data_IF_605133383009
#
_entry.id   IF_605133383009
#
_cell.length_a   1.000
_cell.length_b   1.000
_cell.length_c   1.000
_cell.angle_alpha   90.00
_cell.angle_beta   90.00
_cell.angle_gamma   90.00
#
_symmetry.space_group_name_H-M   'P 1'
#
loop_
_entity.id
_entity.type
_entity.pdbx_description
1 polymer ?
#
# COMPACT_ATOMS: atom_id res chain seq x y z
N UNK A 1 -1.81 28.33 6.41
CA UNK A 1 -1.73 27.57 7.76
C UNK A 1 -1.74 26.32 7.51
N UNK A 2 -0.54 25.99 8.35
CA UNK A 2 -0.17 24.41 8.02
C UNK A 2 -1.08 23.34 8.75
N UNK A 3 -2.02 23.02 8.55
CA UNK A 3 -3.29 22.27 8.97
C UNK A 3 -2.81 20.07 8.42
N UNK A 4 -2.79 19.62 9.39
CA UNK A 4 -1.97 17.76 9.04
C UNK A 4 -4.06 17.43 9.24
N UNK A 5 -4.26 16.80 7.97
CA UNK A 5 -5.50 15.86 8.43
C UNK A 5 -5.52 15.04 8.77
N UNK A 6 -6.36 13.85 9.81
CA UNK A 6 -6.50 12.49 10.18
C UNK A 6 -7.58 12.11 9.50
N UNK A 7 -7.50 11.06 8.36
CA UNK A 7 -8.73 10.50 7.53
C UNK A 7 -9.19 9.02 8.37
N UNK A 8 -10.17 8.61 8.33
CA UNK A 8 -10.70 7.50 8.92
C UNK A 8 -11.65 7.52 7.91
N UNK A 9 -12.08 5.89 7.71
CA UNK A 9 -13.29 5.22 7.36
C UNK A 9 -14.34 5.77 8.29
N UNK A 10 -15.31 6.50 7.86
CA UNK A 10 -16.54 6.53 9.19
C UNK A 10 -17.25 5.35 9.20
N UNK A 11 -17.08 3.82 10.08
CA UNK A 11 -17.79 3.07 10.36
C UNK A 11 -19.25 2.96 10.39
N UNK A 12 -20.05 4.16 10.97
CA UNK A 12 -21.26 4.08 11.56
C UNK A 12 -22.17 4.47 11.00
N UNK A 13 -21.67 5.23 9.73
CA UNK A 13 -22.44 5.64 8.41
C UNK A 13 -22.22 5.43 7.24
N UNK A 14 -20.54 4.37 6.95
CA UNK A 14 -20.99 3.70 5.92
C UNK A 14 -21.81 2.74 5.59
N UNK A 15 -22.54 2.74 4.41
CA UNK A 15 -23.07 1.43 3.72
C UNK A 15 -22.09 0.14 3.48
N UNK A 16 -22.95 -1.19 3.31
CA UNK A 16 -22.33 -2.01 2.84
C UNK A 16 -21.54 -1.31 1.33
N UNK A 17 -22.37 -0.64 0.79
CA UNK A 17 -21.79 -0.82 -0.81
C UNK A 17 -20.43 0.74 -0.76
N UNK A 18 -20.48 1.14 0.50
CA UNK A 18 -19.25 2.54 0.04
C UNK A 18 -18.38 1.73 1.18
N UNK A 19 -18.38 0.97 1.51
CA UNK A 19 -16.67 0.13 2.40
C UNK A 19 -15.27 -0.47 1.62
N UNK A 20 -14.40 0.34 1.79
CA UNK A 20 -13.77 0.15 1.24
C UNK A 20 -12.57 -1.00 1.50
N UNK A 21 -13.48 -2.00 2.84
CA UNK A 21 -13.20 -3.09 3.69
C UNK A 21 -11.39 -2.96 4.11
N UNK A 22 -10.63 -1.93 3.71
CA UNK A 22 -9.15 -1.66 4.30
C UNK A 22 -8.64 -0.61 4.26
N UNK A 23 -7.80 0.35 5.41
CA UNK A 23 -7.09 1.21 5.43
C UNK A 23 -6.14 1.77 4.63
N UNK A 24 -5.54 0.38 3.91
CA UNK A 24 -4.55 0.24 3.31
C UNK A 24 -4.50 0.90 1.64
N UNK A 25 -6.26 0.22 1.25
CA UNK A 25 -6.65 1.23 0.23
C UNK A 25 -7.04 2.26 0.21
N UNK A 26 -8.12 2.82 1.58
CA UNK A 26 -8.48 4.25 1.25
C UNK A 26 -7.15 4.91 1.81
N UNK A 27 -5.90 4.32 2.25
CA UNK A 27 -4.73 6.10 2.26
C UNK A 27 -4.64 5.95 1.03
N UNK A 28 -4.30 4.67 -0.06
CA UNK A 28 -3.93 4.77 -1.52
C UNK A 28 -5.13 6.43 -2.19
N UNK A 29 -6.11 6.16 -2.32
CA UNK A 29 -6.78 6.83 -2.79
C UNK A 29 -7.17 7.96 -2.10
N UNK A 30 -6.59 8.39 -0.63
CA UNK A 30 -6.25 9.33 -0.23
C UNK A 30 -5.21 10.35 -1.15
N UNK A 31 -4.27 9.50 -1.06
CA UNK A 31 -2.90 9.67 -1.16
C UNK A 31 -2.86 10.32 -2.99
N UNK A 32 -3.79 9.72 -3.53
CA UNK A 32 -4.24 9.95 -5.20
C UNK A 32 -5.04 11.48 -4.83
N UNK A 33 -6.25 11.98 -4.45
CA UNK A 33 -6.83 12.52 -4.11
C UNK A 33 -6.35 13.54 -4.13
N UNK A 34 -5.15 13.80 -3.60
CA UNK A 34 -4.51 15.41 -2.46
C UNK A 34 -3.14 15.85 -3.56
N UNK A 35 -2.44 14.29 -4.63
CA UNK A 35 -1.63 14.55 -5.25
C UNK A 35 -0.59 14.43 -4.61
N UNK A 36 -0.21 13.44 -3.86
CA UNK A 36 0.81 12.94 -2.84
C UNK A 36 1.82 12.77 -3.65
N UNK A 37 3.32 13.11 -3.03
CA UNK A 37 4.50 12.43 -3.87
C UNK A 37 4.72 11.15 -3.44
N UNK A 38 4.61 10.64 -2.28
CA UNK A 38 4.54 9.91 -1.56
C UNK A 38 3.92 8.93 -0.39
N UNK A 39 3.64 7.93 -0.35
CA UNK A 39 2.83 7.08 0.29
C UNK A 39 3.59 6.20 1.04
N UNK A 40 3.40 6.58 2.95
CA UNK A 40 4.16 5.40 3.22
C UNK A 40 2.90 4.63 3.91
N UNK A 41 3.27 3.50 3.81
CA UNK A 41 2.20 2.19 5.02
C UNK A 41 3.11 1.80 5.69
N UNK A 42 2.96 2.51 6.91
CA UNK A 42 3.37 1.42 8.55
C UNK A 42 2.55 0.32 8.77
N UNK A 43 3.24 -0.64 8.85
CA UNK A 43 2.88 -2.14 9.04
C UNK A 43 3.30 -2.85 10.01
N UNK A 44 3.07 -4.27 10.55
CA UNK A 44 3.49 -5.04 11.35
C UNK A 44 4.50 -6.29 10.15
N UNK A 45 4.23 -5.84 9.19
CA UNK A 45 5.60 -6.38 8.20
C UNK A 45 6.66 -5.41 7.68
N UNK A 46 8.15 -5.82 7.24
CA UNK A 46 8.43 -5.22 6.71
C UNK A 46 8.69 -4.31 5.18
N UNK A 47 8.05 -5.40 4.75
CA UNK A 47 7.70 -5.18 3.40
C UNK A 47 7.36 -6.41 2.40
N UNK A 48 7.43 -5.99 1.07
CA UNK A 48 6.85 -7.44 -0.05
C UNK A 48 8.54 -8.44 0.09
N UNK A 49 8.23 -9.45 0.26
CA UNK A 49 9.23 -10.69 0.42
C UNK A 49 9.29 -11.46 -0.78
N UNK A 50 10.03 -12.16 -1.56
CA UNK A 50 9.78 -13.11 -2.85
C UNK A 50 8.92 -14.09 -2.33
N UNK A 51 8.81 -14.59 -0.89
CA UNK A 51 7.86 -15.85 -0.68
C UNK A 51 7.53 -15.68 0.75
N UNK A 52 6.71 -16.33 1.54
CA UNK A 52 6.02 -15.93 2.99
C UNK A 52 7.40 -16.44 3.51
N UNK A 53 8.27 -15.23 4.34
CA UNK A 53 9.20 -15.45 4.99
C UNK A 53 9.03 -16.54 6.36
N UNK A 54 7.53 -16.46 6.95
CA UNK A 54 7.45 -17.57 7.96
C UNK A 54 6.88 -18.92 7.49
N UNK A 55 7.18 -18.96 6.03
CA UNK A 55 7.36 -20.76 5.26
C UNK A 55 8.45 -21.21 4.74
N UNK A 56 9.09 -20.01 4.65
CA UNK A 56 10.37 -20.17 3.87
C UNK A 56 11.69 -19.38 3.71
N UNK A 57 12.37 -20.04 5.18
CA UNK A 57 13.34 -18.90 5.41
C UNK A 57 14.62 -18.63 4.46
N UNK A 58 14.05 -19.02 2.91
CA UNK A 58 14.84 -18.22 1.86
C UNK A 58 14.44 -17.26 1.45
N UNK A 59 13.34 -16.25 2.11
CA UNK A 59 12.50 -15.28 1.59
C UNK A 59 13.48 -14.52 1.47
N UNK A 60 13.30 -13.16 0.94
CA UNK A 60 14.59 -12.50 0.12
C UNK A 60 13.29 -11.01 0.59
N UNK A 61 13.76 -10.04 1.46
CA UNK A 61 13.31 -8.38 1.10
C UNK A 61 13.22 -8.26 -0.33
N UNK A 62 12.30 -7.79 -1.11
CA UNK A 62 12.37 -7.47 -2.18
C UNK A 62 12.63 -5.57 -2.16
N UNK A 63 13.48 -4.61 -2.17
CA UNK A 63 13.96 -3.68 -1.55
C UNK A 63 13.67 -2.08 -2.57
N UNK A 64 13.72 -3.10 -3.53
CA UNK A 64 12.65 -2.00 -4.74
C UNK A 64 11.54 -2.40 -5.85
N UNK A 65 10.61 -1.98 -6.04
CA UNK A 65 9.26 -2.67 -6.74
C UNK A 65 9.32 -1.35 -7.75
N UNK A 66 10.27 -1.65 -9.57
CA UNK A 66 9.72 -0.48 -10.50
C UNK A 66 9.12 -0.72 -11.15
N UNK A 67 7.86 -1.44 -11.06
CA UNK A 67 6.75 -2.04 -11.74
C UNK A 67 5.91 -2.89 -11.08
N UNK A 68 4.52 -3.02 -10.43
CA UNK A 68 4.12 -3.78 -10.03
C UNK A 68 3.37 -4.74 -11.68
N UNK A 69 3.98 -5.85 -12.31
CA UNK A 69 3.59 -7.01 -12.99
C UNK A 69 2.66 -7.93 -11.99
N UNK A 70 2.52 -9.10 -13.22
CA UNK A 70 2.08 -10.32 -12.85
C UNK A 70 2.69 -11.23 -12.09
N UNK A 71 4.31 -10.77 -11.77
CA UNK A 71 5.49 -11.72 -10.79
C UNK A 71 5.22 -11.46 -9.45
N UNK A 72 5.11 -9.96 -9.63
CA UNK A 72 4.97 -9.53 -8.06
C UNK A 72 3.77 -9.28 -7.47
N UNK A 73 2.35 -9.60 -8.60
CA UNK A 73 1.48 -10.07 -7.90
C UNK A 73 1.00 -11.36 -7.48
N UNK A 74 1.73 -12.82 -7.92
CA UNK A 74 1.88 -13.73 -7.59
C UNK A 74 2.72 -14.12 -6.23
N UNK A 75 3.44 -12.97 -5.89
CA UNK A 75 4.62 -13.06 -4.78
C UNK A 75 3.30 -13.05 -3.51
N UNK A 76 2.78 -12.12 -3.64
CA UNK A 76 1.44 -11.61 -3.06
C UNK A 76 0.45 -12.51 -2.42
N UNK A 77 0.00 -13.54 -3.66
CA UNK A 77 -1.33 -14.34 -4.09
C UNK A 77 -0.64 -15.76 -2.70
N UNK A 78 0.81 -16.05 -2.48
CA UNK A 78 1.44 -17.63 -2.10
C UNK A 78 1.57 -17.00 -0.85
N UNK A 79 1.56 -15.51 -0.19
CA UNK A 79 1.06 -15.45 1.64
C UNK A 79 -0.10 -15.11 2.00
N UNK A 80 -1.24 -15.20 1.20
CA UNK A 80 -2.58 -15.75 1.57
C UNK A 80 -2.89 -17.15 2.04
N UNK A 81 -2.64 -16.82 3.42
CA UNK A 81 -2.32 -18.20 4.28
C UNK A 81 -3.11 -18.22 6.24
N UNK A 82 -3.22 -16.84 5.94
CA UNK A 82 -3.45 -16.72 7.67
C UNK A 82 -4.86 -16.08 7.58
N UNK A 83 -6.02 -17.18 8.27
CA UNK A 83 -7.08 -16.75 8.28
C UNK A 83 -7.37 -15.48 9.62
N UNK A 84 -6.66 -14.88 9.80
CA UNK A 84 -6.99 -13.84 10.41
C UNK A 84 -6.62 -12.81 10.08
N UNK A 85 -7.36 -11.71 9.65
CA UNK A 85 -6.98 -10.27 9.05
C UNK A 85 -6.74 -9.70 7.83
N UNK A 86 -8.09 -8.97 7.26
CA UNK A 86 -8.23 -8.43 6.32
C UNK A 86 -7.08 -7.56 5.58
N UNK A 87 -5.91 -7.45 6.11
CA UNK A 87 -4.95 -6.34 6.00
C UNK A 87 -3.38 -7.18 4.62
N UNK A 88 -3.76 -8.22 4.52
CA UNK A 88 -2.95 -9.14 3.61
C UNK A 88 -1.68 -7.96 2.54
N UNK A 89 -0.90 -8.91 2.36
CA UNK A 89 -0.11 -8.17 1.38
C UNK A 89 -0.91 -8.27 0.10
N UNK A 90 -1.83 -8.41 -0.40
CA UNK A 90 -3.01 -8.68 -1.27
C UNK A 90 -3.94 -6.88 -1.64
N UNK A 91 -3.72 -6.43 -0.43
CA UNK A 91 -4.42 -4.80 -0.43
C UNK A 91 -3.30 -4.02 -0.16
N UNK A 92 -1.81 -4.41 0.12
CA UNK A 92 -0.86 -3.12 0.44
C UNK A 92 -0.43 -3.11 -1.20
N UNK A 93 -0.43 -4.81 -1.96
CA UNK A 93 -0.26 -3.89 -3.61
C UNK A 93 -1.27 -3.36 -4.38
N UNK A 94 -2.62 -3.65 -3.41
CA UNK A 94 -3.54 -2.96 -4.23
C UNK A 94 -4.05 -1.61 -3.83
N UNK A 95 -2.94 -1.33 -2.69
CA UNK A 95 -2.67 0.49 -2.33
C UNK A 95 -1.37 0.72 -3.25
N UNK A 96 -0.60 -0.14 -3.25
CA UNK A 96 0.96 0.49 -4.17
C UNK A 96 0.29 0.71 -5.88
N UNK A 97 -0.37 -0.07 -6.41
CA UNK A 97 -0.96 0.11 -7.46
C UNK A 97 -1.41 1.49 -7.96
N UNK A 98 -2.89 1.98 -6.90
CA UNK A 98 -3.38 2.85 -6.98
C UNK A 98 -2.67 4.14 -6.87
N UNK A 99 -1.42 4.05 -6.02
CA UNK A 99 -0.82 5.13 -5.55
C UNK A 99 0.63 5.14 -6.57
N UNK A 100 0.84 4.29 -7.40
CA UNK A 100 2.12 4.65 -8.39
C UNK A 100 0.63 4.68 -10.18
N UNK A 101 -0.31 4.41 -10.10
CA UNK A 101 -0.78 4.78 -11.08
C UNK A 101 -1.15 6.05 -11.24
N UNK A 102 -1.27 6.67 -10.20
CA UNK A 102 -1.51 8.12 -9.95
C UNK A 102 -0.40 8.94 -9.77
N UNK A 103 0.81 8.55 -9.64
CA UNK A 103 2.24 9.09 -9.72
C UNK A 103 2.83 9.60 -8.83
N UNK A 104 2.12 8.69 -7.33
CA UNK A 104 2.53 9.10 -6.12
C UNK A 104 3.93 7.58 -6.05
N UNK A 105 5.31 8.00 -5.57
CA UNK A 105 5.45 6.94 -5.39
C UNK A 105 5.49 5.89 -3.49
N UNK A 106 5.68 4.71 -3.22
CA UNK A 106 4.94 3.90 -2.11
C UNK A 106 6.17 3.72 -1.25
N UNK A 107 6.06 3.77 -0.13
CA UNK A 107 7.04 2.77 0.93
C UNK A 107 6.28 1.57 1.83
N UNK A 108 6.35 0.42 1.77
CA UNK A 108 5.61 -0.57 3.01
C UNK A 108 7.33 -0.47 4.18
N UNK A 109 6.63 -0.37 5.27
CA UNK A 109 7.85 -0.61 6.25
C UNK A 109 6.48 -0.97 7.55
N UNK A 110 8.05 -1.39 8.29
CA UNK A 110 7.61 -2.00 9.60
C UNK A 110 7.08 -1.05 10.67
N UNK A 111 6.28 -0.62 11.02
CA UNK A 111 5.58 0.36 12.07
C UNK A 111 6.04 -0.05 13.61
N UNK A 112 7.15 -1.14 13.72
CA UNK A 112 7.42 -1.16 15.53
C UNK A 112 8.19 -0.64 15.59
N UNK A 113 8.97 0.63 15.33
CA UNK A 113 9.94 1.32 15.77
C UNK A 113 9.41 3.24 14.38
N UNK A 114 8.49 3.64 15.07
CA UNK A 114 8.30 4.83 14.22
C UNK A 114 8.99 6.02 13.94
N UNK A 115 10.86 5.79 14.42
CA UNK A 115 12.18 6.06 14.05
C UNK A 115 12.16 5.82 12.18
N UNK A 116 11.33 4.76 11.92
CA UNK A 116 11.73 4.18 10.14
C UNK A 116 11.17 5.30 9.42
N UNK A 117 10.31 6.65 10.10
CA UNK A 117 9.90 7.56 9.30
C UNK A 117 11.32 8.82 9.16
N UNK A 118 11.97 8.44 9.89
CA UNK A 118 13.26 9.50 9.93
C UNK A 118 14.34 9.23 9.00
N UNK A 119 14.55 7.63 9.11
CA UNK A 119 15.11 6.88 8.29
C UNK A 119 14.89 6.71 6.75
N UNK A 120 13.68 6.64 6.25
CA UNK A 120 13.02 7.12 5.27
C UNK A 120 13.76 7.90 4.63
N UNK A 121 12.85 9.68 5.30
CA UNK A 121 13.56 10.84 4.94
C UNK A 121 15.06 11.32 4.72
N UNK A 122 15.93 10.23 5.52
CA UNK A 122 17.34 10.68 5.10
C UNK A 122 17.34 9.51 3.77
N UNK A 123 17.11 8.84 3.39
CA UNK A 123 17.19 8.27 2.02
C UNK A 123 17.94 7.07 2.17
N UNK A 124 17.29 6.51 3.60
CA UNK A 124 18.14 4.99 3.83
C UNK A 124 17.00 3.74 3.25
N UNK A 125 18.00 2.85 2.76
CA UNK A 125 16.92 1.56 2.14
C UNK A 125 15.82 0.98 3.44
N UNK A 126 14.75 0.80 3.65
CA UNK A 126 14.18 0.68 4.58
C UNK A 126 13.00 0.06 4.00
N UNK A 127 12.45 -1.10 4.39
CA UNK A 127 10.90 -1.57 3.70
C UNK A 127 11.35 -1.90 2.24
N UNK A 128 10.29 -1.70 1.69
CA UNK A 128 9.91 -2.58 -0.49
C UNK A 128 9.50 -0.55 -0.86
N UNK A 129 10.59 -0.06 -1.51
CA UNK A 129 9.76 1.37 -2.41
C UNK A 129 9.10 0.75 -3.37
N UNK A 130 8.28 1.13 -3.85
CA UNK A 130 7.32 0.92 -5.18
C UNK A 130 7.56 1.92 -5.96
N UNK A 131 7.73 2.60 -7.42
CA UNK A 131 7.98 3.34 -7.77
C UNK A 131 6.82 4.03 -8.70
N UNK A 132 7.06 5.48 -8.52
CA UNK A 132 6.24 5.98 -9.40
C UNK A 132 5.33 5.31 -10.94
N UNK A 133 4.65 5.51 -11.16
CA UNK A 133 4.74 4.62 -13.05
C UNK A 133 3.18 5.22 -13.55
N UNK A 134 3.16 6.68 -13.59
CA UNK A 134 2.04 7.26 -13.69
C UNK A 134 1.04 6.69 -15.04
N UNK A 135 0.22 6.13 -14.98
CA UNK A 135 -0.91 6.54 -16.04
C UNK A 135 -1.77 7.53 -16.63
N UNK A 136 -1.74 8.46 -17.33
CA UNK A 136 -2.31 9.07 -17.41
C UNK A 136 -4.32 8.81 -17.77
N UNK A 137 -4.54 7.81 -18.64
CA UNK A 137 -5.27 7.23 -18.30
C UNK A 137 -6.07 6.42 -16.89
N UNK A 138 -5.32 6.82 -16.05
CA UNK A 138 -5.92 5.76 -14.72
C UNK A 138 -6.88 7.38 -14.12
N UNK A 139 -7.91 7.20 -13.62
CA UNK A 139 -8.53 7.91 -12.65
C UNK A 139 -9.03 7.48 -11.77
N UNK A 140 -8.77 8.13 -10.41
CA UNK A 140 -9.40 7.26 -9.14
C UNK A 140 -10.77 7.24 -9.31
N UNK A 141 -11.72 8.09 -9.67
CA UNK A 141 -12.52 8.33 -9.68
C UNK A 141 -14.35 7.04 -9.99
N UNK A 142 -13.08 6.31 -11.19
CA UNK A 142 -13.36 5.38 -12.11
C UNK A 142 -12.91 4.07 -11.25
N UNK A 143 -12.31 4.19 -10.60
CA UNK A 143 -11.54 3.47 -9.66
C UNK A 143 -12.47 2.80 -8.55
N UNK A 144 -12.97 3.73 -8.14
CA UNK A 144 -13.91 4.36 -6.93
C UNK A 144 -15.09 3.23 -7.15
N UNK A 145 -15.73 4.10 -8.42
CA UNK A 145 -17.44 3.80 -8.89
C UNK A 145 -16.82 1.97 -9.15
N UNK A 146 -16.35 1.93 -9.69
CA UNK A 146 -15.71 -0.08 -10.06
C UNK A 146 -16.05 -0.87 -8.84
N UNK A 147 -15.27 -0.41 -7.65
CA UNK A 147 -15.21 -0.83 -6.40
C UNK A 147 -16.36 -1.01 -5.66
N UNK A 148 -17.38 0.16 -5.97
CA UNK A 148 -18.64 -0.26 -5.43
C UNK A 148 -19.53 -1.21 -6.25
N UNK A 149 -19.99 -1.59 -7.05
CA UNK A 149 -20.50 -2.69 -8.10
C UNK A 149 -20.28 -3.73 -7.69
#
# INVERSE_FOLDING_TARGET
>A
MGIIPIVNENDTVSTYEMQFGDNDSLSAIVASLVGADLLILLSDIDGLYTDDPRKNPKAELIPVVEKIDNRIENMAGDTVGSDVGTGGMTTKLTAARIATLSGADMIIANAKDVGVLHQIFEGKQVGTFFKANKNDDFYIADYVEESME
#
